data_IF_929662930917
#
_entry.id   IF_929662930917
#
_cell.length_a   1.000
_cell.length_b   1.000
_cell.length_c   1.000
_cell.angle_alpha   90.00
_cell.angle_beta   90.00
_cell.angle_gamma   90.00
#
_symmetry.space_group_name_H-M   'P 1'
#
loop_
_entity.id
_entity.type
_entity.pdbx_description
1 polymer ?
#
# COMPACT_ATOMS: atom_id res chain seq x y z
N UNK A 1 -5.31 -40.53 60.05
CA UNK A 1 -5.81 -39.84 58.48
C UNK A 1 -5.62 -38.86 58.90
N UNK A 2 -5.05 -38.04 58.93
CA UNK A 2 -4.90 -36.16 58.76
C UNK A 2 -3.05 -36.48 57.68
N UNK A 3 -2.66 -37.23 58.18
CA UNK A 3 -1.11 -37.25 57.47
C UNK A 3 -0.96 -37.98 55.68
N UNK A 4 -1.84 -38.56 55.71
CA UNK A 4 -2.68 -38.62 54.10
C UNK A 4 -2.76 -37.59 53.07
N UNK A 5 -3.49 -37.20 53.55
CA UNK A 5 -4.48 -35.84 53.18
C UNK A 5 -3.12 -34.53 52.41
N UNK A 6 -2.80 -34.61 53.29
CA UNK A 6 -1.86 -33.65 53.14
C UNK A 6 -0.58 -33.72 52.44
N UNK A 7 -0.21 -34.98 52.25
CA UNK A 7 1.00 -35.78 51.47
C UNK A 7 0.25 -35.39 50.09
N UNK A 8 -1.04 -35.79 49.62
CA UNK A 8 -1.56 -35.49 48.50
C UNK A 8 -1.36 -34.39 48.00
N UNK A 9 -1.87 -33.55 48.72
CA UNK A 9 -1.89 -32.11 48.43
C UNK A 9 -0.35 -31.78 48.18
N UNK A 10 0.50 -31.73 48.93
CA UNK A 10 1.79 -31.28 48.51
C UNK A 10 2.09 -32.60 47.08
N UNK A 11 1.99 -33.61 46.62
CA UNK A 11 2.20 -33.53 45.45
C UNK A 11 1.28 -33.46 44.48
N UNK A 12 0.27 -32.89 44.29
CA UNK A 12 -0.56 -32.42 43.56
C UNK A 12 0.10 -30.66 42.90
N UNK A 13 0.64 -30.27 44.18
CA UNK A 13 1.06 -28.75 44.32
C UNK A 13 2.31 -28.78 43.43
N UNK A 14 3.40 -29.63 43.76
CA UNK A 14 4.23 -30.45 42.69
C UNK A 14 4.11 -30.79 40.93
N UNK A 15 3.06 -31.45 41.12
CA UNK A 15 2.56 -31.50 39.59
C UNK A 15 2.20 -30.33 38.96
N UNK A 16 1.23 -29.71 39.66
CA UNK A 16 1.09 -28.57 38.56
C UNK A 16 2.33 -27.39 38.80
N UNK A 17 3.34 -27.21 39.78
CA UNK A 17 4.59 -26.85 39.31
C UNK A 17 5.23 -27.18 38.15
N UNK A 18 5.52 -28.59 37.74
CA UNK A 18 5.94 -29.12 36.63
C UNK A 18 5.26 -29.09 35.72
N UNK A 19 4.01 -29.04 35.23
CA UNK A 19 3.25 -28.92 34.53
C UNK A 19 3.11 -27.49 33.49
N UNK A 20 3.68 -26.37 34.48
CA UNK A 20 3.68 -25.14 34.24
C UNK A 20 5.17 -24.98 33.26
N UNK A 21 6.28 -25.56 33.69
CA UNK A 21 7.54 -25.55 33.28
C UNK A 21 7.34 -26.02 31.63
N UNK A 22 6.32 -26.86 31.15
CA UNK A 22 6.25 -27.24 30.03
C UNK A 22 5.45 -26.14 28.77
N UNK A 23 5.27 -24.82 29.46
CA UNK A 23 4.50 -23.62 28.55
C UNK A 23 6.28 -23.11 27.58
N UNK A 24 6.85 -24.20 26.54
CA UNK A 24 7.28 -24.06 25.69
C UNK A 24 6.66 -23.08 24.49
N UNK A 25 6.68 -21.79 24.69
CA UNK A 25 6.45 -20.87 23.91
C UNK A 25 7.19 -21.36 22.58
N UNK A 26 7.01 -21.97 21.23
CA UNK A 26 7.56 -22.04 19.96
C UNK A 26 7.63 -20.02 20.03
N UNK A 27 9.08 -20.10 20.06
CA UNK A 27 9.45 -18.48 19.61
C UNK A 27 9.39 -18.67 18.09
N UNK A 28 8.55 -18.03 17.23
CA UNK A 28 8.76 -17.57 15.92
C UNK A 28 9.56 -16.93 15.47
N UNK A 29 10.69 -17.58 15.33
CA UNK A 29 11.84 -16.51 14.76
C UNK A 29 12.05 -16.49 13.63
N UNK A 30 11.99 -14.90 13.50
CA UNK A 30 11.85 -14.02 12.15
C UNK A 30 13.26 -14.12 11.19
N UNK A 31 13.15 -14.34 10.10
CA UNK A 31 13.95 -14.83 9.14
C UNK A 31 13.90 -13.42 8.03
N UNK A 32 15.47 -12.67 8.08
CA UNK A 32 15.39 -11.95 6.99
C UNK A 32 15.87 -12.42 5.72
N UNK A 33 15.28 -12.48 4.84
CA UNK A 33 15.56 -13.29 3.64
C UNK A 33 15.60 -11.91 2.81
N UNK A 34 16.78 -11.83 1.85
CA UNK A 34 17.22 -11.56 0.73
C UNK A 34 15.75 -11.12 -0.49
N UNK A 35 15.33 -10.86 -1.17
CA UNK A 35 14.09 -11.03 -2.55
C UNK A 35 15.08 -10.44 -3.73
N UNK A 36 14.28 -10.80 -4.98
CA UNK A 36 14.83 -10.21 -5.75
C UNK A 36 14.37 -9.37 -6.05
N UNK A 37 14.80 -7.98 -6.69
CA UNK A 37 14.42 -6.69 -6.85
C UNK A 37 13.26 -7.01 -7.76
N UNK A 38 12.21 -5.63 -8.18
CA UNK A 38 10.82 -5.93 -8.73
C UNK A 38 11.79 -5.35 -9.45
N UNK A 39 10.69 -5.54 -11.33
CA UNK A 39 11.38 -4.46 -12.42
C UNK A 39 11.09 -2.88 -12.20
N UNK A 40 12.01 -2.36 -12.38
CA UNK A 40 12.90 -0.85 -12.12
C UNK A 40 12.02 0.14 -12.79
N UNK A 41 11.61 -0.28 -14.15
CA UNK A 41 10.94 0.90 -15.22
C UNK A 41 11.38 1.99 -14.69
N UNK A 42 12.58 2.43 -15.22
CA UNK A 42 13.69 3.57 -15.19
C UNK A 42 13.17 4.57 -16.08
N UNK A 43 12.70 4.33 -17.13
CA UNK A 43 12.19 4.69 -18.02
C UNK A 43 10.57 5.26 -18.12
N UNK A 44 9.81 4.75 -16.83
CA UNK A 44 9.02 5.25 -17.21
C UNK A 44 8.41 6.33 -16.78
N UNK A 45 7.04 7.22 -17.23
CA UNK A 45 6.79 8.72 -17.02
C UNK A 45 5.31 8.67 -16.60
N UNK A 46 4.58 9.32 -15.98
CA UNK A 46 3.55 9.84 -15.47
C UNK A 46 3.18 11.31 -15.79
N UNK A 47 2.52 12.10 -16.76
CA UNK A 47 2.13 12.93 -16.63
C UNK A 47 0.43 13.35 -16.97
N UNK A 48 -0.10 14.93 -16.57
CA UNK A 48 -1.40 14.86 -16.88
C UNK A 48 -1.04 15.61 -18.15
N UNK A 49 -2.10 15.19 -18.97
CA UNK A 49 -2.47 15.77 -20.42
C UNK A 49 -3.52 16.69 -20.07
N UNK A 50 -4.66 16.35 -19.54
CA UNK A 50 -5.92 17.59 -19.11
C UNK A 50 -6.37 16.80 -17.99
N UNK A 51 -7.02 18.12 -17.42
CA UNK A 51 -7.58 18.21 -16.19
C UNK A 51 -9.25 18.89 -16.53
N UNK A 52 -10.36 18.32 -17.10
CA UNK A 52 -11.83 19.01 -17.12
C UNK A 52 -12.36 18.78 -16.37
N UNK A 53 -13.22 20.29 -15.41
CA UNK A 53 -14.29 19.84 -15.06
C UNK A 53 -15.63 19.85 -15.01
N UNK A 54 -16.55 19.52 -15.23
CA UNK A 54 -17.91 19.01 -15.40
C UNK A 54 -18.42 19.48 -13.96
N UNK A 55 -19.59 20.03 -13.76
CA UNK A 55 -19.96 20.34 -12.60
C UNK A 55 -19.04 19.83 -11.43
N UNK A 56 -19.80 18.68 -10.79
CA UNK A 56 -18.77 18.00 -9.56
C UNK A 56 -17.97 16.84 -9.98
N UNK A 57 -17.93 16.76 -11.27
CA UNK A 57 -17.10 15.84 -11.71
C UNK A 57 -15.68 16.29 -12.76
N UNK A 58 -14.58 15.49 -12.45
CA UNK A 58 -13.15 15.75 -13.11
C UNK A 58 -13.08 14.65 -13.77
N UNK A 59 -12.72 14.64 -15.43
CA UNK A 59 -12.03 13.68 -15.84
C UNK A 59 -10.31 13.87 -15.83
N UNK A 60 -9.82 12.98 -15.63
CA UNK A 60 -8.15 13.02 -15.97
C UNK A 60 -7.93 12.53 -16.83
N UNK A 61 -6.88 13.12 -17.32
CA UNK A 61 -6.03 12.47 -18.74
C UNK A 61 -4.54 13.03 -18.40
N UNK A 62 -4.09 11.14 -18.57
CA UNK A 62 -2.79 10.93 -18.28
C UNK A 62 -1.94 10.78 -19.57
N UNK A 63 -0.84 11.49 -19.49
CA UNK A 63 0.21 10.29 -20.60
C UNK A 63 0.63 9.79 -19.54
N UNK A 64 1.22 8.11 -20.23
CA UNK A 64 1.86 7.10 -19.41
C UNK A 64 2.51 6.58 -20.67
N UNK A 65 3.91 7.07 -20.57
CA UNK A 65 5.27 6.79 -21.19
C UNK A 65 6.01 5.18 -20.77
N UNK A 66 6.04 4.39 -21.47
CA UNK A 66 7.41 2.77 -21.28
C UNK A 66 6.82 2.59 -19.86
N UNK A 67 5.28 2.42 -20.06
CA UNK A 67 4.78 1.82 -18.42
C UNK A 67 3.65 1.40 -19.47
N UNK A 68 3.09 0.05 -18.80
CA UNK A 68 1.79 -0.43 -19.52
C UNK A 68 0.63 -1.09 -18.24
N UNK A 69 -0.27 -0.23 -18.50
CA UNK A 69 -1.48 -0.31 -17.68
C UNK A 69 -2.18 -1.43 -18.15
N UNK A 70 -2.99 -2.03 -17.17
CA UNK A 70 -4.03 -3.53 -17.39
C UNK A 70 -3.08 -4.69 -17.60
N UNK A 71 -1.95 -4.72 -18.24
CA UNK A 71 -1.03 -5.88 -17.62
C UNK A 71 -0.56 -6.16 -16.41
N UNK A 72 -0.13 -7.61 -16.10
CA UNK A 72 0.75 -8.01 -15.12
C UNK A 72 1.54 -7.56 -15.18
N UNK A 73 2.50 -7.59 -14.11
CA UNK A 73 3.53 -7.15 -13.39
C UNK A 73 4.47 -8.46 -13.88
N UNK A 74 5.58 -8.58 -14.43
CA UNK A 74 6.25 -10.16 -14.82
C UNK A 74 6.70 -10.44 -13.05
N UNK A 75 6.21 -11.83 -12.66
CA UNK A 75 6.67 -11.84 -11.70
C UNK A 75 8.06 -12.31 -11.18
N UNK A 76 8.96 -11.45 -10.73
CA UNK A 76 10.23 -11.85 -10.05
C UNK A 76 10.80 -12.17 -8.60
N UNK A 77 8.83 -12.01 -7.74
CA UNK A 77 9.37 -12.31 -6.24
C UNK A 77 8.85 -13.97 -6.05
N UNK A 78 9.52 -14.26 -4.92
CA UNK A 78 9.84 -15.96 -4.67
C UNK A 78 8.15 -16.18 -3.48
N UNK A 79 7.57 -14.72 -3.82
CA UNK A 79 6.14 -15.06 -2.32
C UNK A 79 4.93 -14.86 -2.83
N UNK A 80 4.15 -14.75 -2.38
CA UNK A 80 2.95 -14.21 -2.50
C UNK A 80 2.25 -12.99 -2.11
N UNK A 81 2.29 -11.95 -2.95
CA UNK A 81 1.86 -10.71 -2.62
C UNK A 81 0.29 -10.29 -2.91
N UNK A 82 -0.20 -9.83 -2.13
CA UNK A 82 -1.74 -9.15 -2.91
C UNK A 82 -1.31 -8.30 -4.09
N UNK A 83 -1.85 -8.83 -4.63
CA UNK A 83 -2.01 -8.87 -6.31
C UNK A 83 -2.98 -8.54 -7.03
N UNK A 84 -3.33 -7.15 -8.00
CA UNK A 84 -4.75 -7.22 -8.70
C UNK A 84 -4.23 -7.64 -9.79
N UNK A 85 -5.39 -8.49 -9.75
CA UNK A 85 -6.41 -9.20 -10.98
C UNK A 85 -6.24 -8.32 -12.59
N UNK A 86 -6.30 -6.97 -12.45
CA UNK A 86 -6.32 -5.89 -13.84
C UNK A 86 -5.21 -5.53 -13.94
N UNK A 87 -4.23 -5.84 -12.98
CA UNK A 87 -2.79 -5.71 -13.08
C UNK A 87 -2.54 -3.87 -12.87
N UNK A 88 -1.02 -3.56 -13.43
CA UNK A 88 -0.44 -2.45 -13.51
C UNK A 88 -1.66 -1.39 -13.48
N UNK A 89 -1.20 -0.53 -12.52
CA UNK A 89 -2.27 0.87 -12.54
C UNK A 89 -1.68 2.15 -11.56
N UNK A 90 -2.59 3.22 -11.99
CA UNK A 90 -2.46 4.59 -11.35
C UNK A 90 -2.76 4.23 -9.46
N UNK A 91 -2.14 4.82 -9.27
CA UNK A 91 -2.48 4.53 -7.44
C UNK A 91 -3.31 6.15 -7.76
N UNK A 92 -4.44 6.71 -7.35
CA UNK A 92 -4.71 8.25 -7.46
C UNK A 92 -4.88 8.45 -6.11
N UNK A 93 -4.54 9.43 -5.27
CA UNK A 93 -5.08 9.84 -3.76
C UNK A 93 -5.50 11.30 -3.87
N UNK A 94 -6.35 11.39 -3.32
CA UNK A 94 -6.76 12.55 -3.07
C UNK A 94 -6.97 13.16 -1.24
N UNK A 95 -6.21 14.61 -1.46
CA UNK A 95 -6.48 15.07 0.36
C UNK A 95 -6.01 14.30 1.43
N UNK A 96 -4.61 13.24 1.00
CA UNK A 96 -4.37 12.14 1.86
C UNK A 96 -5.29 11.32 2.02
N UNK A 97 -6.47 10.69 1.53
CA UNK A 97 -7.46 10.13 1.74
C UNK A 97 -7.00 8.41 1.10
N UNK A 98 -7.93 7.22 1.07
CA UNK A 98 -7.95 6.00 0.73
C UNK A 98 -7.33 6.04 -0.90
N UNK A 99 -6.25 5.47 -1.77
CA UNK A 99 -6.44 5.45 -2.63
C UNK A 99 -7.31 5.05 -3.48
N UNK A 100 -7.73 5.55 -5.31
CA UNK A 100 -8.44 4.13 -6.05
C UNK A 100 -7.24 3.81 -7.28
N UNK A 101 -7.32 3.00 -7.56
CA UNK A 101 -6.96 2.23 -8.78
C UNK A 101 -7.33 2.47 -9.82
N UNK A 102 -6.67 3.15 -11.25
CA UNK A 102 -7.03 3.59 -12.26
C UNK A 102 -5.97 2.74 -12.96
N UNK A 103 -6.94 1.54 -13.96
CA UNK A 103 -6.06 0.82 -15.31
C UNK A 103 -5.91 1.31 -16.51
N UNK A 104 -6.81 2.41 -16.58
CA UNK A 104 -6.88 3.55 -17.85
C UNK A 104 -6.51 4.90 -17.44
N UNK A 105 -5.53 5.55 -18.63
CA UNK A 105 -5.13 6.74 -18.17
C UNK A 105 -5.92 7.89 -18.85
N UNK A 106 -7.49 7.41 -18.64
CA UNK A 106 -8.33 8.45 -18.73
C UNK A 106 -9.16 8.15 -17.94
N UNK A 107 -9.81 9.06 -16.87
CA UNK A 107 -11.17 7.86 -15.58
C UNK A 107 -11.56 9.45 -15.52
N UNK A 108 -12.63 9.27 -14.60
CA UNK A 108 -13.59 10.42 -14.06
C UNK A 108 -13.67 10.06 -12.23
N UNK A 109 -13.88 11.01 -11.82
CA UNK A 109 -13.76 11.08 -10.34
C UNK A 109 -14.61 12.45 -9.94
N UNK A 110 -15.39 11.77 -8.74
CA UNK A 110 -15.94 13.12 -8.01
C UNK A 110 -14.92 14.02 -7.10
N UNK A 111 -14.95 15.30 -7.07
CA UNK A 111 -13.79 15.95 -5.89
C UNK A 111 -14.84 16.94 -5.38
N UNK A 112 -14.56 16.85 -4.13
CA UNK A 112 -15.33 18.58 -3.57
C UNK A 112 -14.62 19.56 -4.23
N UNK A 113 -15.81 20.21 -4.41
CA UNK A 113 -15.54 21.88 -5.12
C UNK A 113 -14.21 23.15 -4.23
N UNK A 114 -14.09 22.31 -3.04
CA UNK A 114 -12.87 23.21 -2.62
C UNK A 114 -11.10 22.52 -3.28
N UNK A 115 -10.33 22.96 -2.97
CA UNK A 115 -8.86 22.75 -3.53
C UNK A 115 -8.83 21.27 -2.75
N UNK A 116 -8.27 20.67 -3.88
CA UNK A 116 -7.93 19.35 -3.71
C UNK A 116 -6.05 19.14 -3.97
N UNK A 117 -5.32 18.60 -3.44
CA UNK A 117 -4.13 18.00 -3.30
C UNK A 117 -4.18 16.83 -3.97
N UNK A 118 -3.74 16.32 -4.92
CA UNK A 118 -3.75 15.01 -5.76
C UNK A 118 -2.21 14.54 -5.80
N UNK A 119 -2.55 13.15 -5.70
CA UNK A 119 -1.11 12.57 -5.77
C UNK A 119 -1.30 11.43 -7.00
N UNK A 120 -0.86 11.42 -8.09
CA UNK A 120 -0.54 9.98 -8.57
C UNK A 120 0.13 9.24 -9.01
N UNK A 121 0.75 8.22 -8.92
CA UNK A 121 2.13 7.49 -9.14
C UNK A 121 2.03 5.90 -10.04
N UNK A 122 2.90 5.59 -10.64
CA UNK A 122 2.72 4.55 -11.42
C UNK A 122 2.83 3.16 -10.38
N UNK A 123 1.84 2.05 -10.44
CA UNK A 123 1.74 1.39 -9.38
C UNK A 123 2.01 0.07 -10.00
N UNK A 124 2.80 -1.37 -9.56
CA UNK A 124 2.70 -2.05 -10.20
C UNK A 124 1.51 -3.00 -9.62
N UNK A 125 1.74 -4.47 -10.59
CA UNK A 125 -0.10 -4.94 -10.30
C UNK A 125 -0.11 -5.65 -8.65
N UNK A 126 1.33 -5.49 -8.14
CA UNK A 126 0.68 -6.44 -6.23
C UNK A 126 1.50 -4.77 -5.75
N UNK A 127 1.13 -3.56 -6.19
CA UNK A 127 0.57 -2.40 -5.24
C UNK A 127 2.04 -1.92 -4.66
N UNK A 128 3.16 -2.27 -5.06
CA UNK A 128 4.34 -1.48 -5.31
C UNK A 128 4.99 -0.43 -6.05
N UNK A 129 5.03 1.09 -5.44
CA UNK A 129 5.10 1.81 -6.25
C UNK A 129 6.52 1.84 -7.10
N UNK A 130 6.41 2.61 -8.99
CA UNK A 130 7.19 2.52 -9.29
C UNK A 130 7.84 3.68 -8.89
N UNK A 131 9.76 2.86 -8.67
CA UNK A 131 10.11 4.26 -7.58
C UNK A 131 11.05 5.02 -8.63
N UNK A 132 10.88 6.07 -9.37
CA UNK A 132 11.38 6.80 -10.21
C UNK A 132 10.67 8.28 -10.28
N UNK A 133 11.93 9.02 -10.63
CA UNK A 133 11.35 10.49 -10.20
C UNK A 133 9.78 11.44 -10.99
N UNK A 134 9.93 10.38 -12.51
CA UNK A 134 8.92 11.20 -13.60
C UNK A 134 8.02 9.82 -13.57
N UNK A 135 7.73 9.06 -12.61
CA UNK A 135 6.86 7.99 -12.24
C UNK A 135 5.31 8.63 -11.44
N UNK A 136 5.69 9.70 -10.90
CA UNK A 136 4.67 10.33 -10.03
C UNK A 136 4.08 12.15 -10.81
N UNK A 137 2.83 11.93 -10.47
CA UNK A 137 2.22 13.74 -10.35
C UNK A 137 1.85 14.31 -9.11
N UNK A 138 2.51 14.73 -8.74
CA UNK A 138 1.63 16.16 -7.36
C UNK A 138 0.78 17.03 -8.45
N UNK A 139 -0.13 17.66 -7.98
CA UNK A 139 -0.98 18.89 -8.46
C UNK A 139 -1.73 19.07 -7.48
N UNK A 140 -2.90 20.29 -7.95
CA UNK A 140 -4.12 20.71 -7.36
C UNK A 140 -4.66 20.79 -8.20
N UNK A 141 -6.43 20.73 -7.57
CA UNK A 141 -7.88 21.23 -8.42
C UNK A 141 -8.40 21.99 -7.42
N UNK A 142 -9.23 23.21 -7.61
CA UNK A 142 -9.99 24.15 -7.26
C UNK A 142 -9.31 25.90 -7.29
N UNK A 143 -10.07 26.54 -7.01
CA UNK A 143 -9.72 28.08 -7.30
C UNK A 143 -9.41 28.71 -6.50
N UNK A 144 -10.10 28.70 -4.67
CA UNK A 144 -9.19 29.22 -3.72
C UNK A 144 -8.01 28.43 -2.93
N UNK A 145 -7.66 29.17 -2.26
CA UNK A 145 -5.75 28.79 -1.24
C UNK A 145 -4.99 28.00 -1.70
N UNK A 146 -4.37 28.22 -3.40
CA UNK A 146 -3.46 27.25 -3.93
C UNK A 146 -2.55 26.70 -2.80
N UNK A 147 -2.54 25.65 -2.68
CA UNK A 147 -0.89 25.07 -1.63
C UNK A 147 0.42 25.09 -3.05
N UNK A 148 1.37 25.24 -1.85
CA UNK A 148 2.14 25.43 -2.38
C UNK A 148 3.28 24.13 -2.80
N UNK A 149 2.76 23.58 -3.78
CA UNK A 149 3.55 22.29 -4.48
C UNK A 149 5.44 22.06 -4.24
N UNK A 150 5.88 22.99 -4.14
CA UNK A 150 7.24 23.07 -3.69
C UNK A 150 7.42 22.74 -2.13
N UNK A 151 6.55 22.71 -1.51
CA UNK A 151 7.03 22.39 -0.04
C UNK A 151 6.57 20.76 0.14
N UNK A 152 7.36 20.00 1.02
CA UNK A 152 7.50 18.70 1.46
C UNK A 152 5.74 18.07 1.70
N UNK A 153 5.43 16.98 1.02
CA UNK A 153 4.48 16.22 1.08
C UNK A 153 4.24 15.43 2.13
N UNK A 154 3.73 14.84 3.15
CA UNK A 154 4.09 13.15 3.30
C UNK A 154 2.41 12.61 3.02
N UNK A 155 2.20 11.83 2.61
CA UNK A 155 0.74 10.85 1.74
C UNK A 155 0.61 9.59 2.56
N UNK A 156 -0.08 9.12 3.44
CA UNK A 156 -0.62 7.81 3.98
C UNK A 156 -1.39 6.60 3.32
N UNK A 157 -1.13 6.05 2.77
CA UNK A 157 -2.11 5.18 2.01
C UNK A 157 -2.23 3.61 2.18
#
# INVERSE_FOLDING_TARGET
>A
MIKLKANFTIQLFFLIILVSFFSCSKSNMIYLKKINKSPKYESSKLTINKITKNEDDYTFSFNVDNYELGIQTPKTLDFNLANSAKGQHIHFIVNNGPYSAHYNDNFETKLDNKNNLILAFLSRSYHESVKNNDAFVLTQTGEENQIDLSSEFLFYS
#
